data_IF_308376116292
#
_entry.id   IF_308376116292
#
_cell.length_a   1.000
_cell.length_b   1.000
_cell.length_c   1.000
_cell.angle_alpha   90.00
_cell.angle_beta   90.00
_cell.angle_gamma   90.00
#
_symmetry.space_group_name_H-M   'P 1'
#
loop_
_entity.id
_entity.type
_entity.pdbx_description
1 polymer ?
#
# COMPACT_ATOMS: atom_id res chain seq x y z
N UNK A 1 -19.30 -4.86 -23.56
CA UNK A 1 -20.00 -4.55 -23.40
C UNK A 1 -19.27 -3.95 -21.99
N UNK A 2 -18.40 -4.40 -20.83
CA UNK A 2 -17.73 -3.58 -19.85
C UNK A 2 -16.86 -2.83 -20.51
N UNK A 3 -15.58 -3.49 -21.56
CA UNK A 3 -14.77 -2.62 -21.74
C UNK A 3 -15.21 -1.03 -22.49
N UNK A 4 -16.57 -1.52 -23.17
CA UNK A 4 -17.12 -0.06 -24.00
C UNK A 4 -17.85 1.01 -22.85
N UNK A 5 -17.80 0.35 -21.43
CA UNK A 5 -18.40 1.16 -20.16
C UNK A 5 -17.23 1.65 -19.40
N UNK A 6 -16.39 1.05 -19.53
CA UNK A 6 -14.85 1.95 -19.25
C UNK A 6 -13.98 2.95 -19.94
N UNK A 7 -14.42 2.78 -21.19
CA UNK A 7 -13.79 3.46 -22.24
C UNK A 7 -15.01 4.70 -22.39
N UNK A 8 -16.48 4.66 -22.01
CA UNK A 8 -17.51 5.45 -22.27
C UNK A 8 -17.14 6.36 -20.74
N UNK A 9 -17.21 5.95 -19.83
CA UNK A 9 -16.44 6.62 -18.44
C UNK A 9 -15.51 7.34 -18.50
N UNK A 10 -14.04 6.63 -18.79
CA UNK A 10 -12.91 7.50 -19.29
C UNK A 10 -13.39 8.93 -20.04
N UNK A 11 -14.34 8.56 -21.56
CA UNK A 11 -14.33 9.51 -22.16
C UNK A 11 -15.31 10.42 -22.09
N UNK A 12 -15.90 10.54 -21.14
CA UNK A 12 -17.18 11.13 -20.33
C UNK A 12 -16.69 11.91 -19.25
N UNK A 13 -15.64 11.64 -18.49
CA UNK A 13 -14.88 12.51 -17.72
C UNK A 13 -13.86 13.75 -18.66
N UNK A 14 -13.35 12.73 -19.83
CA UNK A 14 -12.03 13.77 -20.53
C UNK A 14 -13.00 15.07 -20.88
N UNK A 15 -14.14 14.63 -21.54
CA UNK A 15 -14.71 15.78 -21.71
C UNK A 15 -15.70 16.83 -21.00
N UNK A 16 -15.74 16.75 -19.44
CA UNK A 16 -16.69 17.64 -18.93
C UNK A 16 -15.62 18.42 -17.77
N UNK A 17 -14.46 18.75 -18.05
CA UNK A 17 -13.76 19.33 -16.89
C UNK A 17 -12.97 20.46 -17.52
N UNK A 18 -13.42 21.23 -18.69
CA UNK A 18 -13.34 22.62 -18.62
C UNK A 18 -13.72 23.18 -19.84
N UNK A 19 -14.29 24.58 -19.47
CA UNK A 19 -15.11 25.67 -18.88
C UNK A 19 -16.49 25.21 -19.02
N UNK A 20 -17.08 24.53 -17.94
CA UNK A 20 -19.01 24.19 -17.73
C UNK A 20 -19.33 24.79 -16.15
N UNK A 21 -18.71 24.95 -15.27
CA UNK A 21 -18.52 25.60 -14.37
C UNK A 21 -19.10 26.76 -14.07
N UNK A 22 -19.45 27.71 -15.16
CA UNK A 22 -19.74 29.33 -14.80
C UNK A 22 -21.66 29.29 -15.70
N UNK A 23 -22.27 27.95 -16.26
CA UNK A 23 -23.46 28.51 -17.17
C UNK A 23 -24.31 27.59 -16.81
N UNK A 24 -24.43 26.33 -16.04
CA UNK A 24 -26.12 25.71 -15.94
C UNK A 24 -25.76 25.28 -14.54
N UNK A 25 -26.43 25.99 -13.57
CA UNK A 25 -26.78 25.20 -12.53
C UNK A 25 -27.39 24.60 -12.05
N UNK A 26 -27.50 23.16 -12.33
CA UNK A 26 -28.64 21.82 -12.19
C UNK A 26 -28.55 20.81 -12.77
N UNK A 27 -27.84 20.63 -13.87
CA UNK A 27 -27.89 19.33 -15.10
C UNK A 27 -26.64 18.67 -14.71
N UNK A 28 -25.53 19.08 -14.37
CA UNK A 28 -24.01 18.73 -13.79
C UNK A 28 -24.12 17.94 -12.57
N UNK A 29 -25.22 18.29 -12.25
CA UNK A 29 -24.82 17.52 -10.59
C UNK A 29 -25.30 15.99 -10.48
N UNK A 30 -26.33 15.58 -11.21
CA UNK A 30 -27.16 14.58 -11.60
C UNK A 30 -26.08 13.82 -12.43
N UNK A 31 -25.85 14.09 -13.25
CA UNK A 31 -24.96 13.09 -14.35
C UNK A 31 -23.62 12.77 -13.28
N UNK A 32 -22.77 13.50 -12.89
CA UNK A 32 -21.85 13.21 -11.54
C UNK A 32 -22.15 12.75 -10.63
N UNK A 33 -23.45 12.23 -9.62
CA UNK A 33 -23.58 12.02 -8.95
C UNK A 33 -23.59 10.44 -9.36
N UNK A 34 -24.60 10.21 -10.79
CA UNK A 34 -24.60 8.79 -11.43
C UNK A 34 -23.71 8.16 -11.78
N UNK A 35 -22.47 8.83 -11.86
CA UNK A 35 -21.27 8.35 -11.86
C UNK A 35 -20.36 7.95 -11.34
N UNK A 36 -20.28 8.53 -10.27
CA UNK A 36 -20.22 8.14 -8.74
C UNK A 36 -20.53 6.81 -8.36
N UNK A 37 -21.82 6.52 -8.19
CA UNK A 37 -22.57 5.58 -8.32
C UNK A 37 -21.86 4.30 -8.82
N UNK A 38 -21.82 4.16 -10.09
CA UNK A 38 -21.65 3.46 -11.06
C UNK A 38 -20.44 2.85 -11.04
N UNK A 39 -19.33 3.65 -10.50
CA UNK A 39 -17.99 3.58 -9.88
C UNK A 39 -17.95 3.29 -8.66
N UNK A 40 -18.64 3.25 -7.91
CA UNK A 40 -19.16 2.67 -6.63
C UNK A 40 -19.82 1.18 -6.86
N UNK A 41 -20.52 1.03 -7.60
CA UNK A 41 -20.84 -0.69 -7.91
C UNK A 41 -19.82 -1.85 -8.21
N UNK A 42 -19.14 -0.74 -9.56
CA UNK A 42 -18.10 -1.28 -9.94
C UNK A 42 -16.88 -2.04 -8.90
N UNK A 43 -16.85 -1.45 -8.21
CA UNK A 43 -15.52 -1.47 -6.72
C UNK A 43 -16.29 -2.97 -5.85
N UNK A 44 -17.87 -2.73 -5.88
CA UNK A 44 -18.20 -3.43 -4.83
C UNK A 44 -17.72 -4.88 -5.96
N UNK A 45 -18.05 -4.76 -7.39
CA UNK A 45 -17.90 -5.99 -8.70
C UNK A 45 -16.51 -6.68 -8.33
N UNK A 46 -15.36 -5.66 -7.59
CA UNK A 46 -14.15 -6.57 -7.11
C UNK A 46 -13.90 -7.18 -6.20
N UNK A 47 -15.17 -7.65 -5.68
CA UNK A 47 -15.46 -8.38 -4.10
C UNK A 47 -16.23 -9.33 -4.73
N UNK A 48 -16.83 -9.89 -5.89
CA UNK A 48 -17.98 -10.36 -6.40
C UNK A 48 -17.02 -11.87 -6.13
N UNK A 49 -17.86 -13.34 -5.68
CA UNK A 49 -17.16 -14.39 -5.54
C UNK A 49 -16.83 -14.61 -7.11
N UNK A 50 -17.51 -14.34 -7.88
CA UNK A 50 -16.96 -15.50 -9.25
C UNK A 50 -15.82 -14.42 -9.90
N UNK A 51 -14.62 -15.46 -10.08
CA UNK A 51 -13.37 -14.75 -10.26
C UNK A 51 -13.18 -14.30 -11.47
N UNK A 52 -14.44 -14.72 -12.87
CA UNK A 52 -14.47 -13.79 -13.82
C UNK A 52 -14.96 -12.54 -13.27
N UNK A 53 -16.13 -11.87 -12.63
CA UNK A 53 -16.64 -11.06 -12.77
C UNK A 53 -15.59 -9.84 -11.89
N UNK A 54 -14.67 -10.21 -10.68
CA UNK A 54 -13.98 -9.84 -10.18
C UNK A 54 -12.76 -9.39 -10.94
N UNK A 55 -12.37 -10.45 -11.83
CA UNK A 55 -10.78 -10.20 -12.28
C UNK A 55 -11.55 -8.76 -13.40
N UNK A 56 -12.54 -9.38 -13.87
CA UNK A 56 -12.65 -7.82 -15.04
C UNK A 56 -13.26 -6.50 -14.38
N UNK A 57 -13.94 -6.50 -13.62
CA UNK A 57 -14.18 -5.35 -12.84
C UNK A 57 -13.06 -4.50 -12.05
N UNK A 58 -11.46 -5.19 -11.67
CA UNK A 58 -10.29 -4.94 -11.41
C UNK A 58 -9.73 -4.01 -12.57
N UNK A 59 -10.00 -5.29 -13.70
CA UNK A 59 -9.01 -4.55 -14.68
C UNK A 59 -9.35 -3.44 -15.03
N UNK A 60 -10.99 -2.76 -15.21
CA UNK A 60 -11.77 -1.57 -15.52
C UNK A 60 -11.07 -0.78 -14.45
N UNK A 61 -11.50 -1.04 -13.10
CA UNK A 61 -10.86 -0.17 -11.78
C UNK A 61 -9.45 0.94 -12.68
N UNK A 62 -8.77 -0.36 -12.33
CA UNK A 62 -7.25 0.21 -12.66
C UNK A 62 -7.19 0.64 -13.98
N UNK A 63 -7.50 0.45 -15.25
CA UNK A 63 -7.37 0.62 -16.55
C UNK A 63 -7.85 2.80 -16.05
N UNK A 64 -8.91 2.81 -15.98
CA UNK A 64 -9.29 3.71 -15.59
C UNK A 64 -8.14 4.74 -14.27
N UNK A 65 -7.98 4.43 -13.51
CA UNK A 65 -6.89 5.05 -12.65
C UNK A 65 -5.57 5.12 -13.40
N UNK A 66 -5.10 4.20 -14.18
CA UNK A 66 -3.91 4.66 -15.16
C UNK A 66 -4.10 5.50 -16.30
N UNK A 67 -5.20 6.01 -16.06
CA UNK A 67 -5.61 6.74 -17.58
C UNK A 67 -6.14 8.22 -16.66
N UNK A 68 -5.31 9.02 -16.01
CA UNK A 68 -5.34 10.12 -15.21
C UNK A 68 -6.02 11.29 -16.30
N UNK A 69 -7.13 12.26 -15.89
CA UNK A 69 -7.33 13.52 -16.95
C UNK A 69 -6.47 14.07 -17.21
N UNK A 70 -5.87 15.32 -18.57
CA UNK A 70 -4.89 16.31 -18.49
C UNK A 70 -5.20 17.17 -17.53
N UNK A 71 -4.71 18.46 -16.87
CA UNK A 71 -3.22 17.67 -16.06
C UNK A 71 -2.93 17.10 -15.44
N UNK A 72 -3.51 16.12 -14.52
CA UNK A 72 -3.56 15.47 -13.37
C UNK A 72 -2.57 14.65 -13.79
N UNK A 73 -1.30 14.29 -12.70
CA UNK A 73 -0.22 13.18 -12.64
C UNK A 73 -1.09 11.96 -11.56
N UNK A 74 -2.46 12.07 -11.13
CA UNK A 74 -3.30 11.00 -10.77
C UNK A 74 -4.68 11.47 -11.03
N UNK A 75 -5.15 9.89 -10.97
CA UNK A 75 -6.38 9.99 -11.59
C UNK A 75 -7.61 10.48 -10.01
N UNK A 76 -8.04 11.25 -9.88
CA UNK A 76 -8.90 11.51 -8.77
C UNK A 76 -9.42 10.85 -7.83
N UNK A 77 -10.27 9.57 -8.65
CA UNK A 77 -10.59 8.47 -8.04
C UNK A 77 -10.26 7.75 -6.92
N UNK A 78 -8.68 7.92 -6.98
CA UNK A 78 -7.53 7.44 -6.54
C UNK A 78 -7.75 7.40 -5.27
N UNK A 79 -8.41 8.46 -4.58
CA UNK A 79 -8.42 8.79 -2.85
C UNK A 79 -9.49 8.32 -2.67
N UNK A 80 -11.04 7.94 -3.28
CA UNK A 80 -11.95 7.02 -3.09
C UNK A 80 -11.74 5.90 -3.29
N UNK A 81 -11.10 5.39 -3.91
CA UNK A 81 -10.31 3.46 -4.15
C UNK A 81 -10.01 3.42 -2.46
N UNK A 82 -8.85 3.95 -2.56
CA UNK A 82 -8.04 4.37 -0.89
C UNK A 82 -9.17 4.03 -0.04
N UNK A 83 -10.17 5.38 0.58
CA UNK A 83 -10.89 5.22 1.38
C UNK A 83 -12.04 4.10 1.61
N UNK A 84 -12.22 3.85 0.52
CA UNK A 84 -13.18 2.57 0.13
C UNK A 84 -12.52 1.49 0.76
N UNK A 85 -11.38 1.15 0.34
CA UNK A 85 -10.60 -0.05 0.58
C UNK A 85 -10.49 0.03 2.13
N UNK A 86 -9.93 1.08 3.01
CA UNK A 86 -9.95 1.13 4.40
C UNK A 86 -11.68 0.74 4.92
N UNK A 87 -11.96 1.45 4.24
CA UNK A 87 -14.01 0.98 4.76
C UNK A 87 -14.18 -0.50 4.65
N UNK A 88 -13.68 -0.88 3.89
CA UNK A 88 -13.90 -2.68 3.42
C UNK A 88 -12.98 -3.85 4.57
N UNK A 89 -11.81 -3.42 4.68
CA UNK A 89 -11.09 -3.91 5.51
C UNK A 89 -11.85 -3.71 7.10
N UNK A 90 -11.80 -2.38 7.06
CA UNK A 90 -12.80 -2.53 8.73
C UNK A 90 -14.19 -3.01 8.87
N UNK A 91 -14.61 -3.07 7.86
CA UNK A 91 -15.97 -4.05 8.06
C UNK A 91 -15.86 -5.62 7.95
N UNK A 92 -15.01 -5.56 7.15
CA UNK A 92 -14.66 -7.17 6.64
C UNK A 92 -13.82 -7.95 8.27
N UNK A 93 -13.08 -7.31 8.34
CA UNK A 93 -12.47 -7.82 9.53
C UNK A 93 -13.33 -7.94 11.11
N UNK A 94 -14.10 -6.68 11.03
CA UNK A 94 -15.33 -7.23 12.58
C UNK A 94 -16.09 -7.92 12.04
N UNK A 95 -16.57 -8.62 10.92
CA UNK A 95 -17.03 -9.48 10.19
C UNK A 95 -16.93 -11.05 10.67
N UNK A 96 -15.42 -11.44 10.48
CA UNK A 96 -14.43 -12.14 10.74
C UNK A 96 -14.53 -12.40 12.12
N UNK A 97 -13.92 -11.23 12.93
CA UNK A 97 -14.11 -11.10 14.34
C UNK A 97 -15.79 -11.82 14.98
N UNK A 98 -16.93 -11.26 15.01
CA UNK A 98 -18.00 -11.68 15.42
C UNK A 98 -18.30 -12.67 14.99
N UNK A 99 -18.03 -13.74 14.02
CA UNK A 99 -18.17 -15.18 12.98
C UNK A 99 -17.15 -16.28 14.15
N UNK A 100 -15.88 -15.86 14.92
CA UNK A 100 -15.04 -16.57 15.35
C UNK A 100 -15.87 -17.29 16.58
N UNK A 101 -16.89 -17.22 17.19
CA UNK A 101 -17.23 -18.24 18.27
C UNK A 101 -18.84 -18.91 17.45
N UNK A 102 -19.48 -18.49 16.50
CA UNK A 102 -20.50 -19.46 15.61
C UNK A 102 -19.91 -20.67 14.42
N UNK A 103 -20.26 -21.73 14.50
CA UNK A 103 -19.75 -22.84 13.70
C UNK A 103 -21.26 -22.64 13.07
N UNK A 104 -20.78 -22.57 11.74
CA UNK A 104 -22.00 -22.60 10.61
C UNK A 104 -22.18 -21.81 9.55
N UNK A 105 -21.39 -20.27 10.32
CA UNK A 105 -21.68 -19.19 9.38
C UNK A 105 -20.60 -18.84 8.13
N UNK A 106 -20.82 -18.84 7.31
CA UNK A 106 -19.92 -18.78 6.25
C UNK A 106 -19.14 -17.25 6.20
N UNK A 107 -17.90 -17.41 6.42
CA UNK A 107 -16.88 -16.89 6.46
C UNK A 107 -16.47 -15.62 5.26
N UNK A 108 -18.00 -14.88 5.01
CA UNK A 108 -17.87 -14.07 3.88
C UNK A 108 -16.89 -13.08 4.12
N UNK A 109 -16.80 -12.66 5.56
CA UNK A 109 -15.57 -11.24 5.44
C UNK A 109 -14.11 -11.90 5.32
N UNK A 110 -13.69 -13.11 5.49
CA UNK A 110 -12.24 -13.45 5.30
C UNK A 110 -12.08 -14.05 3.48
N UNK A 111 -13.58 -14.06 2.69
CA UNK A 111 -13.37 -14.18 1.19
C UNK A 111 -12.98 -12.75 0.87
N UNK A 112 -14.08 -12.04 1.49
CA UNK A 112 -14.33 -10.60 0.97
C UNK A 112 -12.80 -9.71 1.24
N UNK A 113 -11.70 -10.06 2.12
CA UNK A 113 -10.47 -9.74 2.13
C UNK A 113 -9.28 -10.24 1.41
N UNK A 114 -9.70 -11.37 1.36
CA UNK A 114 -8.81 -11.74 0.15
C UNK A 114 -9.23 -11.33 -1.45
N UNK A 115 -10.12 -11.30 -1.57
CA UNK A 115 -10.86 -10.31 -2.81
C UNK A 115 -10.28 -8.78 -2.73
N UNK A 116 -10.18 -8.82 -1.66
CA UNK A 116 -9.67 -7.08 -2.15
C UNK A 116 -8.65 -6.65 -2.03
N UNK A 117 -7.70 -8.19 -1.19
CA UNK A 117 -5.96 -7.69 -1.51
C UNK A 117 -5.55 -8.05 -2.43
N UNK A 118 -6.46 -9.18 -3.53
CA UNK A 118 -5.75 -9.23 -4.47
C UNK A 118 -6.12 -8.26 -5.25
N UNK A 119 -7.09 -7.63 -5.71
CA UNK A 119 -7.20 -6.30 -6.35
C UNK A 119 -6.07 -5.21 -5.55
N UNK A 120 -5.86 -5.03 -4.76
CA UNK A 120 -5.06 -3.46 -4.22
C UNK A 120 -3.94 -3.75 -4.73
N UNK A 121 -3.12 -5.61 -4.67
CA UNK A 121 -1.52 -5.36 -5.20
C UNK A 121 -1.77 -5.25 -7.04
N UNK A 122 -2.84 -5.11 -7.60
CA UNK A 122 -2.76 -4.55 -9.19
C UNK A 122 -2.55 -2.79 -9.11
N UNK A 123 -2.86 -2.48 -7.91
CA UNK A 123 -3.11 -0.89 -8.14
C UNK A 123 -2.55 -0.26 -6.90
N UNK A 124 -1.28 -0.23 -6.08
CA UNK A 124 -0.55 -0.09 -4.72
C UNK A 124 -0.52 0.82 -5.15
N UNK A 125 -0.43 1.49 -6.06
CA UNK A 125 0.05 3.56 -6.22
C UNK A 125 -1.02 4.18 -5.71
N UNK A 126 -2.33 3.37 -5.49
CA UNK A 126 -3.53 4.53 -4.91
C UNK A 126 -3.03 5.02 -3.71
N UNK A 127 -2.55 4.15 -2.64
CA UNK A 127 -1.79 4.88 -1.06
C UNK A 127 -0.34 5.48 -1.16
N UNK A 128 0.22 5.53 -2.11
CA UNK A 128 1.19 6.41 -2.18
C UNK A 128 1.42 8.02 -3.14
N UNK A 129 -0.28 8.19 -3.81
CA UNK A 129 -0.31 9.02 -4.55
C UNK A 129 0.15 10.45 -3.43
N UNK A 130 0.47 11.72 -4.40
CA UNK A 130 0.14 12.69 -3.86
C UNK A 130 -1.22 13.46 -3.43
N UNK A 131 -2.02 12.73 -3.93
CA UNK A 131 -3.14 13.69 -3.64
C UNK A 131 -4.01 13.59 -2.29
N UNK A 132 -3.33 13.00 -1.49
CA UNK A 132 -3.85 12.53 -0.01
C UNK A 132 -3.96 14.02 0.53
N UNK A 133 -3.50 14.76 0.71
CA UNK A 133 -3.52 16.23 1.80
C UNK A 133 -4.42 16.76 1.54
N UNK A 134 -5.74 16.45 -0.02
CA UNK A 134 -6.70 16.67 0.02
C UNK A 134 -7.79 16.76 1.27
N UNK A 135 -7.56 15.06 1.81
CA UNK A 135 -8.56 15.01 2.10
C UNK A 135 -7.77 14.58 3.82
N UNK A 136 -7.41 15.51 4.86
CA UNK A 136 -7.18 15.13 6.32
C UNK A 136 -8.41 14.65 6.92
N UNK A 137 -8.44 13.74 7.07
CA UNK A 137 -8.41 12.64 8.05
C UNK A 137 -8.52 13.02 9.38
N UNK A 138 -8.82 12.94 10.41
CA UNK A 138 -8.49 13.30 11.86
C UNK A 138 -7.55 11.81 12.36
N UNK A 139 -7.35 11.05 11.71
CA UNK A 139 -6.52 9.75 11.69
C UNK A 139 -5.69 9.31 11.11
N UNK A 140 -5.06 10.30 10.00
CA UNK A 140 -3.69 10.08 9.87
C UNK A 140 -3.97 9.67 7.90
N UNK A 141 -3.08 9.71 7.54
CA UNK A 141 -2.83 9.38 5.83
C UNK A 141 -3.64 8.07 5.42
N UNK A 142 -4.42 7.83 4.21
CA UNK A 142 -4.67 6.67 4.01
C UNK A 142 -3.94 5.53 3.89
N UNK A 143 -2.64 6.06 3.45
CA UNK A 143 -1.36 4.88 3.72
C UNK A 143 -1.50 3.89 5.31
N UNK A 144 -0.88 5.05 6.10
CA UNK A 144 -1.44 4.84 7.74
C UNK A 144 -2.11 3.81 8.13
N UNK A 145 -3.51 4.17 7.46
CA UNK A 145 -4.38 3.75 7.89
C UNK A 145 -4.64 2.04 7.94
N UNK A 146 -4.30 2.23 6.47
CA UNK A 146 -4.20 1.03 5.46
C UNK A 146 -2.78 0.19 6.38
N UNK A 147 -1.75 0.48 6.70
CA UNK A 147 -0.78 0.22 7.31
C UNK A 147 -1.12 -0.39 8.82
N UNK A 148 -2.33 0.28 9.66
CA UNK A 148 -2.89 -0.41 10.71
C UNK A 148 -3.60 -1.96 10.77
N UNK A 149 -4.50 -1.21 9.75
CA UNK A 149 -5.53 -2.58 9.06
C UNK A 149 -4.42 -4.03 8.89
N UNK A 150 -3.67 -3.83 7.92
CA UNK A 150 -3.04 -4.74 6.90
C UNK A 150 -1.81 -5.62 8.76
N UNK A 151 -1.29 -4.74 9.62
CA UNK A 151 -0.67 -4.95 10.65
C UNK A 151 -1.29 -5.49 11.48
N UNK A 152 -2.77 -5.44 11.44
CA UNK A 152 -3.82 -6.01 12.44
C UNK A 152 -4.31 -7.52 11.65
N UNK A 153 -4.13 -7.67 10.89
CA UNK A 153 -4.64 -8.89 9.97
C UNK A 153 -4.05 -10.59 10.74
N UNK A 154 -3.69 -10.51 11.17
CA UNK A 154 -2.46 -11.72 11.73
C UNK A 154 -3.90 -12.16 12.74
N UNK A 155 -4.28 -11.21 14.04
CA UNK A 155 -5.11 -10.97 14.50
C UNK A 155 -6.54 -12.30 14.27
N UNK A 156 -6.68 -12.13 12.97
CA UNK A 156 -7.52 -12.91 12.44
C UNK A 156 -7.63 -14.74 12.10
N UNK A 157 -6.15 -15.15 12.37
CA UNK A 157 -5.93 -16.68 12.63
C UNK A 157 -5.65 -17.60 10.75
N UNK A 158 -5.64 -16.62 9.98
CA UNK A 158 -5.54 -16.72 8.78
C UNK A 158 -4.08 -16.53 8.45
N UNK A 159 -3.31 -18.24 8.16
CA UNK A 159 -1.76 -17.23 7.17
C UNK A 159 -1.69 -16.71 5.65
N UNK A 160 -2.63 -17.28 5.39
CA UNK A 160 -3.12 -16.76 3.83
C UNK A 160 -3.16 -15.20 3.77
N UNK A 161 -4.30 -14.77 4.87
CA UNK A 161 -3.84 -13.53 4.70
C UNK A 161 -2.95 -12.53 5.63
N UNK A 162 -2.37 -13.04 6.57
CA UNK A 162 -1.29 -12.48 7.11
C UNK A 162 -0.01 -12.59 5.87
N UNK A 163 0.50 -13.48 5.28
CA UNK A 163 1.17 -13.18 3.80
C UNK A 163 0.65 -12.26 2.98
N UNK A 164 -0.61 -12.45 2.43
CA UNK A 164 -1.53 -11.39 1.37
C UNK A 164 -1.03 -10.23 2.30
N UNK A 165 -1.21 -9.78 3.57
CA UNK A 165 -1.55 -8.80 4.20
C UNK A 165 -0.03 -7.87 3.95
N UNK A 166 1.29 -8.46 4.21
CA UNK A 166 2.28 -8.07 4.20
C UNK A 166 3.30 -7.53 3.08
N UNK A 167 2.75 -8.55 2.30
CA UNK A 167 3.26 -8.33 0.47
C UNK A 167 2.80 -7.37 -0.11
N UNK A 168 1.03 -7.09 0.41
CA UNK A 168 0.56 -6.15 -0.29
C UNK A 168 1.33 -4.29 0.23
N UNK A 169 1.42 -4.65 1.57
CA UNK A 169 2.53 -3.36 2.37
C UNK A 169 3.93 -3.14 1.52
N UNK A 170 4.45 -4.07 1.37
CA UNK A 170 5.94 -4.43 1.14
C UNK A 170 5.50 -3.67 -0.53
N UNK A 171 4.24 -3.84 -1.34
CA UNK A 171 4.51 -3.53 -2.98
C UNK A 171 4.21 -1.67 -2.74
N UNK A 172 3.55 -1.15 -1.80
CA UNK A 172 3.20 0.04 -1.31
C UNK A 172 4.67 0.57 -1.48
N UNK A 173 5.95 0.20 -0.65
CA UNK A 173 7.28 0.91 -0.85
C UNK A 173 8.23 0.80 -1.92
N UNK A 174 7.65 -0.35 -2.77
CA UNK A 174 8.18 -0.52 -4.12
C UNK A 174 7.82 0.39 -5.46
N UNK A 175 7.26 1.01 -5.51
CA UNK A 175 6.89 2.29 -6.47
C UNK A 175 8.20 3.49 -6.45
N UNK A 176 8.75 3.35 -6.99
CA UNK A 176 9.90 4.73 -7.80
C UNK A 176 9.60 4.60 -9.44
N UNK A 177 8.98 6.40 -9.21
CA UNK A 177 9.03 6.74 -10.79
C UNK A 177 10.25 7.42 -11.23
N UNK A 178 11.31 7.35 -11.60
CA UNK A 178 12.35 7.32 -12.02
C UNK A 178 11.91 9.30 -12.35
N UNK A 179 10.99 9.70 -12.84
CA UNK A 179 10.77 10.79 -13.53
C UNK A 179 9.70 11.74 -12.43
N UNK A 180 9.74 11.32 -11.19
CA UNK A 180 9.05 11.88 -10.18
C UNK A 180 9.37 13.23 -9.46
N UNK A 181 8.34 14.02 -9.62
CA UNK A 181 9.42 15.55 -9.36
C UNK A 181 9.93 15.49 -7.67
N UNK A 182 10.99 16.33 -7.77
CA UNK A 182 11.77 15.98 -5.91
C UNK A 182 10.56 16.15 -4.83
N UNK A 183 9.36 17.41 -5.18
CA UNK A 183 8.56 17.56 -4.19
C UNK A 183 7.69 16.41 -3.70
N UNK A 184 7.30 16.00 -4.61
CA UNK A 184 6.45 14.38 -4.33
C UNK A 184 7.33 13.43 -3.88
N UNK A 185 8.67 13.57 -4.57
CA UNK A 185 9.53 11.65 -4.20
C UNK A 185 10.00 12.81 -2.14
N UNK A 186 9.81 13.42 -1.74
CA UNK A 186 9.81 14.27 -0.64
C UNK A 186 8.60 13.78 0.26
N UNK A 187 7.84 14.14 -0.15
CA UNK A 187 6.36 13.81 0.29
C UNK A 187 5.92 12.03 0.55
N UNK A 188 6.47 11.26 -0.59
CA UNK A 188 6.44 9.55 -0.40
C UNK A 188 7.55 9.26 0.94
N UNK A 189 8.71 9.93 0.86
CA UNK A 189 9.20 9.68 2.24
C UNK A 189 9.16 10.32 3.42
N UNK A 190 8.45 11.39 3.27
CA UNK A 190 7.72 11.70 4.56
C UNK A 190 7.00 10.86 5.32
N UNK A 191 5.74 10.10 4.25
CA UNK A 191 4.95 9.01 3.92
C UNK A 191 5.45 7.71 4.71
N UNK A 192 6.83 7.09 4.37
CA UNK A 192 7.33 6.42 4.20
C UNK A 192 8.33 6.26 5.82
N UNK A 193 8.55 7.11 6.34
CA UNK A 193 9.02 7.53 7.76
C UNK A 193 8.50 7.12 8.50
N UNK A 194 7.19 7.56 8.45
CA UNK A 194 5.61 7.60 9.31
C UNK A 194 5.18 6.34 9.77
N UNK A 195 4.71 4.93 8.46
CA UNK A 195 4.95 3.70 8.49
C UNK A 195 5.73 3.37 8.92
N UNK A 196 7.30 3.19 8.85
CA UNK A 196 8.46 2.82 8.93
C UNK A 196 8.40 2.29 10.47
N UNK A 197 8.14 4.00 10.91
CA UNK A 197 7.95 4.12 12.84
C UNK A 197 6.89 2.81 13.16
N UNK A 198 6.27 3.10 12.62
CA UNK A 198 4.71 1.78 12.56
C UNK A 198 5.88 0.85 12.75
N UNK A 199 6.15 0.24 11.72
CA UNK A 199 6.62 -1.09 11.77
C UNK A 199 7.52 -1.56 12.60
N UNK A 200 8.65 -0.89 12.69
CA UNK A 200 9.28 -0.95 13.73
C UNK A 200 8.90 -1.17 15.35
N UNK A 201 7.74 -0.28 15.35
CA UNK A 201 7.15 -0.92 16.78
C UNK A 201 6.14 -2.06 16.86
N UNK A 202 6.02 -2.55 15.87
CA UNK A 202 5.45 -4.13 15.68
C UNK A 202 6.26 -4.99 15.30
N UNK A 203 7.81 -4.66 15.33
CA UNK A 203 8.38 -6.10 15.15
C UNK A 203 7.99 -7.21 16.00
N UNK A 204 8.17 -8.53 15.38
CA UNK A 204 7.46 -9.73 15.97
C UNK A 204 8.73 -10.69 16.48
N UNK A 205 8.06 -11.40 17.44
CA UNK A 205 9.12 -12.36 17.92
C UNK A 205 9.84 -12.93 17.12
N UNK A 206 11.41 -13.22 17.09
CA UNK A 206 12.11 -14.26 16.08
C UNK A 206 11.98 -15.37 15.91
N UNK A 207 10.82 -15.77 16.95
CA UNK A 207 11.00 -17.32 16.41
C UNK A 207 9.45 -17.43 16.14
N UNK A 208 8.87 -16.20 15.29
CA UNK A 208 7.30 -15.85 14.87
C UNK A 208 7.58 -16.28 13.76
N UNK A 209 8.38 -17.85 13.36
CA UNK A 209 8.14 -17.93 11.37
C UNK A 209 6.96 -17.78 10.58
N UNK A 210 5.82 -17.34 11.21
CA UNK A 210 4.10 -16.77 10.34
C UNK A 210 4.68 -15.58 9.98
N UNK A 211 5.01 -14.29 10.72
CA UNK A 211 5.36 -13.11 10.59
C UNK A 211 6.79 -12.66 10.23
N UNK A 212 7.47 -13.36 11.09
CA UNK A 212 9.25 -12.52 10.67
C UNK A 212 9.39 -12.58 9.52
N UNK A 213 9.35 -13.71 8.85
CA UNK A 213 10.25 -13.31 7.10
C UNK A 213 9.55 -12.24 6.41
N UNK A 214 7.84 -12.26 6.66
CA UNK A 214 7.18 -11.23 6.07
C UNK A 214 7.61 -9.51 6.23
N UNK A 215 7.50 -9.71 7.73
CA UNK A 215 7.77 -8.66 8.40
C UNK A 215 9.04 -7.76 7.72
N UNK A 216 10.11 -8.66 7.74
CA UNK A 216 11.52 -8.32 7.58
C UNK A 216 11.34 -7.57 6.14
N UNK A 217 10.54 -8.48 5.18
CA UNK A 217 10.53 -8.10 3.58
C UNK A 217 10.06 -6.23 3.55
N UNK A 218 8.86 -6.37 4.41
CA UNK A 218 8.41 -4.59 4.20
C UNK A 218 9.20 -3.98 5.45
N UNK A 219 9.89 -3.96 6.47
CA UNK A 219 10.48 -2.95 6.99
C UNK A 219 11.74 -2.35 6.53
N UNK A 220 12.28 -3.29 5.11
CA UNK A 220 13.73 -3.27 4.57
C UNK A 220 12.81 -2.25 3.22
N UNK A 221 11.68 -3.02 2.74
CA UNK A 221 11.54 -1.89 1.77
C UNK A 221 10.56 -0.36 2.35
N UNK A 222 10.26 -0.59 3.27
CA UNK A 222 10.09 0.77 4.16
C UNK A 222 10.92 2.12 4.22
N UNK A 223 11.82 1.42 4.59
CA UNK A 223 12.93 1.73 5.28
C UNK A 223 14.20 2.15 3.83
N UNK A 224 14.14 1.59 3.18
CA UNK A 224 14.96 1.92 1.49
C UNK A 224 13.93 3.20 1.11
N UNK A 225 12.35 2.67 0.75
CA UNK A 225 11.57 4.08 0.19
C UNK A 225 11.56 5.32 1.20
N UNK A 226 11.83 5.30 1.92
CA UNK A 226 12.15 6.40 3.54
C UNK A 226 13.61 7.31 3.30
N UNK A 227 14.61 6.13 2.89
CA UNK A 227 15.74 7.12 2.62
C UNK A 227 17.03 6.61 1.66
N UNK A 228 16.24 6.13 0.72
CA UNK A 228 17.43 6.07 -0.61
C UNK A 228 18.41 7.10 -1.52
N UNK A 229 18.03 7.95 -1.30
CA UNK A 229 18.68 8.93 -1.39
C UNK A 229 20.00 9.79 -0.39
N UNK A 230 20.06 8.66 0.94
CA UNK A 230 21.46 9.05 2.08
C UNK A 230 23.02 8.81 0.83
N UNK A 231 22.94 8.64 0.01
CA UNK A 231 24.58 9.00 -0.80
C UNK A 231 24.76 9.86 -1.03
N UNK A 232 23.72 11.07 -1.18
CA UNK A 232 23.86 12.22 -1.12
C UNK A 232 24.53 13.29 -0.10
N UNK A 233 24.31 12.76 1.12
CA UNK A 233 24.35 12.56 2.64
C UNK A 233 25.91 12.58 2.73
N UNK A 234 26.42 13.30 3.42
CA UNK A 234 27.97 12.36 4.19
C UNK A 234 27.50 11.64 5.48
N UNK A 235 26.29 11.30 5.95
CA UNK A 235 26.30 10.98 7.08
C UNK A 235 25.44 9.71 6.76
N UNK A 236 24.91 8.55 7.20
CA UNK A 236 23.95 7.83 7.43
C UNK A 236 22.79 7.96 8.38
N UNK A 237 21.97 8.25 8.73
CA UNK A 237 20.84 8.04 8.84
C UNK A 237 20.64 7.07 9.80
N UNK A 238 20.67 7.76 11.64
CA UNK A 238 20.34 6.78 12.76
C UNK A 238 19.29 5.97 12.46
N UNK A 239 18.46 6.00 12.20
CA UNK A 239 16.94 5.69 11.79
C UNK A 239 17.22 3.88 10.71
N UNK A 240 18.12 4.52 9.71
CA UNK A 240 19.01 3.27 9.06
C UNK A 240 19.35 2.30 9.64
N UNK A 241 20.51 2.74 10.63
CA UNK A 241 21.44 1.40 11.34
C UNK A 241 20.55 0.89 12.62
N UNK A 242 19.42 1.97 12.87
CA UNK A 242 18.30 1.12 14.28
C UNK A 242 17.64 0.40 13.36
N UNK A 243 17.26 0.01 12.00
CA UNK A 243 16.32 -0.86 11.31
C UNK A 243 17.68 -1.90 10.86
N UNK A 244 19.05 -1.55 10.43
CA UNK A 244 19.80 -2.76 10.28
C UNK A 244 20.23 -3.08 11.40
N UNK A 245 20.23 -2.79 12.51
CA UNK A 245 20.88 -3.77 13.69
C UNK A 245 19.57 -4.59 14.38
N UNK A 246 18.06 -3.66 14.43
CA UNK A 246 17.01 -4.51 14.74
C UNK A 246 16.93 -6.07 13.57
N UNK A 247 17.03 -5.66 12.07
CA UNK A 247 16.82 -6.63 11.26
C UNK A 247 18.39 -7.95 11.35
N UNK A 248 19.66 -7.21 11.74
CA UNK A 248 20.56 -7.68 12.57
C UNK A 248 20.35 -9.17 13.05
N UNK A 249 19.28 -8.89 14.49
CA UNK A 249 19.57 -10.00 15.33
C UNK A 249 18.44 -11.03 14.94
N UNK A 250 17.83 -10.73 13.55
CA UNK A 250 17.28 -12.01 12.77
C UNK A 250 18.10 -12.99 12.57
N UNK A 251 19.55 -12.97 11.71
CA UNK A 251 20.30 -13.72 11.55
C UNK A 251 20.88 -14.36 12.61
N UNK A 252 20.32 -14.73 13.82
CA UNK A 252 20.41 -15.57 15.23
C UNK A 252 20.27 -17.34 14.81
N UNK A 253 21.22 -17.81 14.54
CA UNK A 253 21.18 -19.36 14.05
C UNK A 253 20.05 -20.05 14.80
N UNK A 254 19.64 -19.40 15.72
CA UNK A 254 18.47 -20.16 16.86
C UNK A 254 17.10 -20.04 15.87
N UNK A 255 16.63 -19.14 14.94
CA UNK A 255 15.94 -18.93 13.98
C UNK A 255 15.73 -19.92 13.16
N UNK A 256 14.35 -19.71 12.56
CA UNK A 256 14.08 -20.18 11.51
C UNK A 256 14.71 -20.18 9.99
N UNK A 257 14.72 -21.50 8.87
CA UNK A 257 15.96 -20.79 7.87
C UNK A 257 15.29 -19.88 6.81
N UNK A 258 13.50 -19.95 7.27
CA UNK A 258 13.17 -18.65 6.15
C UNK A 258 13.14 -17.66 6.81
N UNK A 259 13.61 -17.25 8.54
CA UNK A 259 13.33 -16.10 9.07
C UNK A 259 15.01 -15.19 8.53
N UNK A 260 16.16 -16.40 8.41
CA UNK A 260 17.24 -16.45 8.37
C UNK A 260 17.56 -15.38 7.05
N UNK A 261 16.91 -16.41 5.62
CA UNK A 261 16.88 -15.85 4.19
C UNK A 261 16.48 -14.26 4.16
N UNK A 262 15.15 -14.53 4.81
CA UNK A 262 14.58 -12.77 4.61
C UNK A 262 15.58 -11.83 5.47
N UNK A 263 15.96 -12.20 6.26
CA UNK A 263 16.86 -11.01 7.29
C UNK A 263 18.19 -10.76 6.54
N UNK A 264 18.74 -12.14 5.52
CA UNK A 264 19.71 -11.77 4.98
C UNK A 264 19.39 -11.02 3.80
N UNK A 265 18.61 -10.90 2.77
CA UNK A 265 17.15 -10.45 2.22
C UNK A 265 16.92 -8.46 2.28
N UNK A 266 16.44 -9.25 3.66
CA UNK A 266 16.05 -7.20 4.00
C UNK A 266 17.45 -6.52 4.41
N UNK A 267 18.42 -7.19 4.58
CA UNK A 267 20.23 -6.52 4.77
C UNK A 267 20.84 -6.06 3.22
N UNK A 268 20.71 -6.93 2.01
CA UNK A 268 20.83 -7.07 1.69
C UNK A 268 20.26 -5.80 0.41
N UNK A 269 18.76 -5.68 0.61
CA UNK A 269 17.98 -4.59 0.05
C UNK A 269 18.27 -3.69 0.53
N UNK A 270 18.46 -2.81 1.76
CA UNK A 270 19.03 -1.68 2.52
C UNK A 270 20.27 -1.45 2.32
N UNK A 271 21.40 -1.95 1.83
CA UNK A 271 22.65 -2.01 1.61
C UNK A 271 23.06 -1.17 -0.02
N UNK A 272 21.61 -2.09 -0.82
CA UNK A 272 21.75 -2.00 -2.20
C UNK A 272 20.77 -0.58 -2.49
N UNK A 273 20.06 0.07 -1.62
CA UNK A 273 18.88 1.06 -1.98
C UNK A 273 19.76 2.14 -1.43
N UNK A 274 20.72 2.59 -1.68
CA UNK A 274 21.31 3.80 -1.67
C UNK A 274 21.37 4.48 0.41
N UNK A 275 20.33 3.52 1.18
CA UNK A 275 20.18 4.47 2.47
C UNK A 275 21.74 4.21 3.17
N UNK A 276 22.78 3.82 2.76
CA UNK A 276 24.12 4.34 3.41
C UNK A 276 24.92 5.38 2.66
N UNK A 277 25.41 6.05 3.24
CA UNK A 277 26.57 7.03 2.17
C UNK A 277 27.69 6.32 1.88
N UNK A 278 28.32 6.42 0.62
CA UNK A 278 29.89 6.00 0.07
C UNK A 278 30.92 6.29 0.99
N UNK A 279 31.07 7.59 2.00
CA UNK A 279 32.14 7.40 2.29
C UNK A 279 32.03 7.07 3.33
N UNK A 280 30.92 6.19 4.57
CA UNK A 280 31.18 5.71 5.35
C UNK A 280 31.31 3.91 5.22
N UNK A 281 30.68 3.88 3.88
CA UNK A 281 31.40 2.34 3.62
C UNK A 281 32.25 2.00 3.15
N UNK A 282 33.13 3.00 2.18
CA UNK A 282 34.82 3.17 2.16
C UNK A 282 35.38 3.16 3.23
N UNK A 283 35.15 3.99 4.51
CA UNK A 283 36.14 4.21 5.75
C UNK A 283 35.94 3.16 6.34
N UNK A 284 35.12 1.94 6.85
CA UNK A 284 34.87 0.88 6.91
C UNK A 284 36.38 0.13 7.24
N UNK A 285 37.44 -0.13 6.03
CA UNK A 285 38.38 -0.77 6.11
C UNK A 285 39.48 -0.63 7.30
N UNK A 286 39.13 0.82 8.08
CA UNK A 286 40.19 0.89 8.95
C UNK A 286 39.68 0.74 10.70
N UNK A 287 38.26 0.71 10.89
CA UNK A 287 37.44 1.03 12.22
C UNK A 287 36.55 0.28 12.58
N UNK A 288 36.29 -0.88 12.37
CA UNK A 288 35.27 -2.18 13.30
C UNK A 288 35.64 -2.97 13.35
N UNK A 289 36.25 -2.61 14.53
CA UNK A 289 36.63 -4.17 16.20
C UNK A 289 35.90 -3.26 17.23
#
# INVERSE_FOLDING_TARGET
>A
MITIFGAILASLDQGMIQPTIMTLGSAATSTSISIRQIFSTLLELTLDPRPKVRKRAGEVVKSILDTPPFPLAVHPWSILVAEWSCTVVAQSADAVGQSAGKKGVANNGTERLIHLLAFLRTTPSIFTAPNEDRGKSSEGSTLETMTRYLLAMPKLSNPYLTQASYQLLTSFFSVEDEEEEEDVAERRRAKSKNVLSTLVQAAPLKNDVQIAPYWLAVVAAACASAFSDTYKSSTTPKDVLDVWNLVWTYLDSSCAAATHEAAADALMLLASSGCFSTSELQTGGNGFY
#
